data_IF_240067451296
#
_entry.id   IF_240067451296
#
_cell.length_a   1.000
_cell.length_b   1.000
_cell.length_c   1.000
_cell.angle_alpha   90.00
_cell.angle_beta   90.00
_cell.angle_gamma   90.00
#
_symmetry.space_group_name_H-M   'P 1'
#
loop_
_entity.id
_entity.type
_entity.pdbx_description
1 polymer ?
#
# COMPACT_ATOMS: atom_id res chain seq x y z
N UNK A 1 -6.24 -22.50 -4.58
CA UNK A 1 -7.93 -22.24 -4.81
C UNK A 1 -7.79 -21.94 -6.12
N UNK A 2 -8.79 -22.03 -7.39
CA UNK A 2 -8.35 -21.70 -8.66
C UNK A 2 -9.39 -20.67 -8.60
N UNK A 3 -9.27 -19.39 -9.02
CA UNK A 3 -10.22 -18.31 -8.62
C UNK A 3 -11.04 -18.36 -10.17
N UNK A 4 -12.43 -18.15 -10.18
CA UNK A 4 -13.39 -18.68 -10.96
C UNK A 4 -13.69 -17.46 -12.07
N UNK A 5 -12.46 -16.48 -12.27
CA UNK A 5 -12.90 -15.21 -12.92
C UNK A 5 -13.00 -15.75 -14.37
N UNK A 6 -14.52 -15.62 -15.28
CA UNK A 6 -14.67 -16.09 -16.44
C UNK A 6 -14.32 -15.02 -17.58
N UNK A 7 -14.57 -13.67 -16.94
CA UNK A 7 -13.99 -12.49 -18.05
C UNK A 7 -13.58 -10.97 -17.12
N UNK A 8 -12.73 -10.33 -17.68
CA UNK A 8 -12.35 -9.41 -17.16
C UNK A 8 -12.18 -8.22 -18.20
N UNK A 9 -12.81 -7.04 -17.72
CA UNK A 9 -12.96 -6.26 -18.70
C UNK A 9 -12.39 -5.06 -18.64
N UNK A 10 -11.46 -4.89 -17.42
CA UNK A 10 -10.58 -3.96 -16.81
C UNK A 10 -10.09 -4.26 -15.77
N UNK A 11 -8.73 -3.78 -16.17
CA UNK A 11 -7.42 -3.24 -14.95
C UNK A 11 -7.46 -2.30 -14.28
N UNK A 12 -7.50 -2.05 -12.74
CA UNK A 12 -6.77 -0.90 -12.61
C UNK A 12 -5.65 -0.99 -11.38
N UNK A 13 -4.98 0.05 -11.99
CA UNK A 13 -3.50 0.03 -11.43
C UNK A 13 -3.60 1.24 -10.39
N UNK A 14 -4.08 1.25 -9.00
CA UNK A 14 -3.97 2.26 -8.15
C UNK A 14 -2.01 2.29 -7.62
N UNK A 15 -1.54 3.38 -8.42
CA UNK A 15 -0.45 3.34 -7.85
C UNK A 15 0.01 4.21 -6.46
N UNK A 16 1.10 4.05 -5.57
CA UNK A 16 1.30 4.56 -4.33
C UNK A 16 2.40 4.82 -4.68
N UNK A 17 3.05 5.03 -5.32
CA UNK A 17 4.93 4.88 -5.69
C UNK A 17 5.52 6.32 -5.14
N UNK A 18 4.89 7.35 -4.72
CA UNK A 18 5.32 8.84 -4.75
C UNK A 18 5.35 9.17 -3.30
N UNK A 19 6.25 9.90 -2.99
CA UNK A 19 6.42 10.62 -1.52
C UNK A 19 7.39 10.06 -0.72
N UNK A 20 7.69 11.02 0.28
CA UNK A 20 8.55 10.36 1.48
C UNK A 20 7.78 9.31 2.33
N UNK A 21 8.27 8.15 3.03
CA UNK A 21 7.50 7.40 3.56
C UNK A 21 8.10 7.28 5.27
N UNK A 22 7.63 7.13 6.32
CA UNK A 22 8.30 6.84 7.56
C UNK A 22 7.30 6.10 8.55
N UNK A 23 7.85 5.35 9.43
CA UNK A 23 7.35 4.97 10.82
C UNK A 23 7.74 5.81 11.56
N UNK A 24 6.67 6.15 12.62
CA UNK A 24 6.24 7.12 13.39
C UNK A 24 5.54 6.05 14.81
N UNK A 25 6.58 6.12 15.41
CA UNK A 25 6.04 5.44 16.91
C UNK A 25 6.59 5.96 18.34
N UNK A 26 5.65 6.48 18.69
CA UNK A 26 4.92 7.59 19.76
C UNK A 26 4.67 6.51 21.29
N UNK A 27 4.61 7.32 22.71
CA UNK A 27 4.50 7.14 23.49
C UNK A 27 3.12 7.14 23.84
N UNK A 28 1.99 7.22 23.38
CA UNK A 28 1.00 7.62 23.96
C UNK A 28 -0.25 7.94 25.13
N UNK A 29 0.72 6.50 25.97
CA UNK A 29 0.20 6.28 27.45
C UNK A 29 -1.67 6.00 27.31
N UNK A 30 -2.33 6.14 26.14
CA UNK A 30 -3.78 5.98 26.09
C UNK A 30 -4.26 5.69 24.31
N UNK A 31 -5.11 4.80 24.64
CA UNK A 31 -6.01 4.24 22.74
C UNK A 31 -6.15 5.80 22.69
N UNK A 32 -6.86 6.26 23.17
CA UNK A 32 -7.41 7.98 23.02
C UNK A 32 -5.93 9.09 22.21
N UNK A 33 -5.07 9.00 23.20
CA UNK A 33 -3.99 9.47 22.60
C UNK A 33 -3.48 9.13 21.21
N UNK A 34 -3.21 8.00 21.00
CA UNK A 34 -2.92 7.12 19.67
C UNK A 34 -3.66 7.66 18.39
N UNK A 35 -5.01 8.24 18.98
CA UNK A 35 -5.99 8.04 17.66
C UNK A 35 -6.21 9.75 17.26
N UNK A 36 -5.59 10.34 18.28
CA UNK A 36 -5.15 11.90 18.34
C UNK A 36 -3.70 11.75 17.22
N UNK A 37 -2.65 11.21 17.37
CA UNK A 37 -1.81 10.97 17.07
C UNK A 37 -2.07 11.20 15.26
N UNK A 38 -3.02 10.67 14.65
CA UNK A 38 -3.59 10.33 13.29
C UNK A 38 -3.73 12.11 13.10
N UNK A 39 -4.32 12.28 13.83
CA UNK A 39 -5.15 14.24 13.23
C UNK A 39 -3.96 14.55 13.20
N UNK A 40 -3.28 14.92 14.12
CA UNK A 40 -1.95 15.36 14.27
C UNK A 40 -0.93 15.63 13.11
N UNK A 41 -0.91 14.19 12.26
CA UNK A 41 -0.15 13.52 10.77
C UNK A 41 -0.67 13.88 10.34
N UNK A 42 -2.38 14.10 9.95
CA UNK A 42 -3.10 14.39 8.45
C UNK A 42 -2.86 15.81 8.45
N UNK A 43 -2.69 16.53 9.74
CA UNK A 43 -2.70 18.15 10.23
C UNK A 43 -1.59 18.64 9.66
N UNK A 44 -0.52 17.63 9.48
CA UNK A 44 0.66 18.03 8.81
C UNK A 44 0.99 17.57 7.44
N UNK A 45 -0.24 17.17 6.86
CA UNK A 45 0.25 16.89 5.50
C UNK A 45 0.62 15.19 4.75
N UNK A 46 0.50 14.47 5.99
CA UNK A 46 0.63 13.03 5.83
C UNK A 46 -0.59 12.52 6.09
N UNK A 47 -0.49 11.61 4.77
CA UNK A 47 -1.45 10.24 4.87
C UNK A 47 -0.80 9.33 6.01
N UNK A 48 -1.68 8.61 6.80
CA UNK A 48 -1.36 8.52 8.12
C UNK A 48 -2.50 6.62 8.46
N UNK A 49 -1.46 5.64 8.68
CA UNK A 49 -2.11 4.54 8.42
C UNK A 49 -1.76 3.94 9.82
N UNK A 50 -2.79 3.26 10.80
CA UNK A 50 -2.49 2.79 12.13
C UNK A 50 -1.62 1.63 11.83
N UNK A 51 -0.53 1.18 12.65
CA UNK A 51 -0.27 -0.46 12.59
C UNK A 51 -0.44 -0.60 14.60
N UNK A 52 0.03 0.24 15.09
CA UNK A 52 -0.57 -0.21 16.55
C UNK A 52 -0.85 1.43 17.42
N UNK A 53 -2.30 0.42 18.03
CA UNK A 53 -3.28 1.55 19.34
C UNK A 53 -2.80 0.81 20.14
N UNK A 54 -2.51 1.69 21.40
CA UNK A 54 -2.45 1.30 22.71
C UNK A 54 -1.87 2.66 23.25
N UNK A 55 -1.52 1.99 24.38
CA UNK A 55 -0.51 3.35 25.56
C UNK A 55 0.58 3.22 24.48
N UNK A 56 1.82 2.81 23.18
CA UNK A 56 2.67 2.78 22.26
C UNK A 56 0.97 3.09 21.05
N UNK A 57 1.96 4.27 20.05
CA UNK A 57 1.11 3.97 19.37
C UNK A 57 2.20 4.00 17.72
N UNK A 58 1.66 3.01 17.15
CA UNK A 58 2.80 2.73 15.78
C UNK A 58 1.69 3.37 14.71
N UNK A 59 2.47 4.10 13.81
CA UNK A 59 1.70 4.52 12.37
C UNK A 59 2.70 4.66 11.06
N UNK A 60 2.55 3.96 10.19
CA UNK A 60 2.92 3.91 9.03
C UNK A 60 2.62 5.29 8.41
N UNK A 61 3.15 6.35 7.67
CA UNK A 61 2.74 7.67 7.09
C UNK A 61 3.43 7.75 5.81
N UNK A 62 2.98 8.45 5.07
CA UNK A 62 3.15 8.89 3.74
C UNK A 62 2.55 9.99 2.78
N UNK A 63 3.98 10.91 2.37
CA UNK A 63 3.58 12.42 2.01
C UNK A 63 3.20 12.52 0.76
N UNK A 64 1.22 13.00 1.11
CA UNK A 64 0.11 13.10 -0.33
C UNK A 64 0.58 13.79 -1.51
N UNK A 65 2.10 14.70 -1.20
CA UNK A 65 2.46 15.61 -2.12
C UNK A 65 2.06 16.83 -2.19
N UNK A 66 1.03 17.11 -1.57
CA UNK A 66 0.16 18.60 -1.70
C UNK A 66 0.98 19.54 -0.62
N UNK A 67 2.51 19.63 0.23
CA UNK A 67 2.81 20.83 0.78
C UNK A 67 4.47 20.54 0.59
N UNK A 68 5.29 20.94 1.68
CA UNK A 68 6.63 21.13 1.80
C UNK A 68 6.73 19.94 3.29
N UNK A 69 5.82 19.22 3.36
CA UNK A 69 6.43 18.35 4.56
C UNK A 69 7.37 17.76 4.53
N UNK A 70 7.96 17.55 5.30
CA UNK A 70 9.64 16.92 5.33
C UNK A 70 9.52 15.95 6.84
N UNK A 71 10.44 14.95 6.05
CA UNK A 71 10.69 14.17 7.96
C UNK A 71 11.23 15.04 9.22
N UNK A 72 11.84 15.81 9.06
CA UNK A 72 12.10 16.70 9.67
C UNK A 72 10.96 17.45 10.18
N UNK A 73 10.46 18.16 9.42
CA UNK A 73 9.08 18.70 9.99
C UNK A 73 8.24 18.18 10.72
N UNK A 74 8.19 17.10 10.13
CA UNK A 74 7.16 15.90 11.39
C UNK A 74 7.83 15.03 12.48
N UNK A 75 8.55 14.79 12.32
CA UNK A 75 9.74 14.79 13.73
C UNK A 75 9.36 15.90 14.78
N UNK A 76 9.41 17.37 14.41
CA UNK A 76 9.82 18.05 15.27
C UNK A 76 8.20 18.39 15.47
N UNK A 77 7.58 17.77 14.76
CA UNK A 77 5.08 18.01 15.58
C UNK A 77 5.36 17.46 16.39
N UNK A 78 5.60 15.91 16.11
CA UNK A 78 5.54 14.60 17.65
C UNK A 78 6.42 14.75 18.44
N UNK A 79 7.66 15.19 18.45
CA UNK A 79 8.16 15.34 19.66
C UNK A 79 8.18 17.21 20.36
N UNK A 80 7.37 17.66 19.82
CA UNK A 80 6.07 18.69 20.74
C UNK A 80 5.36 18.40 21.39
N UNK A 81 4.84 16.89 20.95
CA UNK A 81 3.67 16.67 21.78
C UNK A 81 3.60 15.25 22.57
N UNK A 82 4.61 14.87 22.24
CA UNK A 82 4.76 13.23 22.92
C UNK A 82 5.91 13.44 23.32
N UNK A 83 6.25 12.62 24.47
CA UNK A 83 7.55 12.45 25.53
C UNK A 83 8.59 11.56 24.79
N UNK A 84 8.41 10.55 24.35
CA UNK A 84 8.80 9.76 23.58
C UNK A 84 8.27 9.63 22.27
N UNK A 85 9.12 10.20 21.02
CA UNK A 85 8.53 9.84 19.45
C UNK A 85 9.81 9.71 18.69
N UNK A 86 9.85 8.71 17.94
CA UNK A 86 10.66 8.15 16.93
C UNK A 86 10.06 8.39 15.39
N UNK A 87 10.91 9.02 14.48
CA UNK A 87 10.06 8.93 13.08
C UNK A 87 11.18 8.33 12.71
N UNK A 88 11.22 7.24 12.11
CA UNK A 88 12.23 6.19 11.08
C UNK A 88 11.54 6.38 9.51
N UNK A 89 12.90 6.63 8.67
CA UNK A 89 12.62 6.80 7.35
C UNK A 89 12.15 5.65 6.64
N UNK A 90 11.05 5.00 5.74
CA UNK A 90 11.06 4.52 5.21
C UNK A 90 10.22 3.24 5.87
N UNK A 91 9.96 2.15 5.25
CA UNK A 91 9.42 0.90 5.92
C UNK A 91 10.25 -0.57 5.49
N UNK A 92 10.13 -1.24 6.17
CA UNK A 92 11.02 -2.46 6.43
C UNK A 92 10.98 -3.53 6.79
N UNK A 93 10.79 -4.76 6.98
CA UNK A 93 10.06 -6.14 7.65
C UNK A 93 10.57 -5.65 8.88
N UNK A 94 11.80 -5.31 9.67
CA UNK A 94 12.69 -5.67 10.40
C UNK A 94 11.90 -4.19 11.42
N UNK A 95 11.30 -2.94 11.19
CA UNK A 95 10.35 -2.40 11.26
C UNK A 95 8.88 -2.49 11.51
N UNK A 96 8.48 -3.52 10.87
CA UNK A 96 7.41 -3.90 11.26
C UNK A 96 7.35 -4.84 12.04
N UNK A 97 8.76 -5.78 12.44
CA UNK A 97 8.38 -6.64 13.58
C UNK A 97 8.72 -5.74 15.09
N UNK A 98 9.39 -4.98 14.85
CA UNK A 98 9.21 -4.07 16.24
C UNK A 98 8.02 -3.74 16.66
N UNK A 99 7.28 -3.47 15.46
CA UNK A 99 5.97 -2.79 15.45
C UNK A 99 4.85 -3.38 16.27
N UNK A 100 5.20 -5.28 16.14
CA UNK A 100 4.60 -6.31 16.62
C UNK A 100 4.55 -6.69 17.88
N UNK A 101 6.16 -6.39 18.22
CA UNK A 101 6.51 -6.92 19.44
C UNK A 101 6.59 -5.90 20.72
N UNK A 102 6.17 -4.20 19.96
CA UNK A 102 5.61 -2.90 20.63
C UNK A 102 4.45 -3.35 21.08
N UNK A 103 3.37 -4.07 20.24
CA UNK A 103 2.38 -4.14 19.83
C UNK A 103 1.48 -5.03 21.23
N UNK A 104 2.81 -6.29 21.56
CA UNK A 104 2.20 -7.51 22.60
C UNK A 104 2.61 -7.14 23.89
N UNK A 105 4.04 -6.37 23.93
CA UNK A 105 4.55 -5.97 24.88
C UNK A 105 3.94 -4.55 25.91
N UNK A 106 2.84 -3.96 24.84
CA UNK A 106 2.05 -2.91 25.41
C UNK A 106 0.32 -3.54 25.65
N UNK A 107 0.45 -4.77 25.38
CA UNK A 107 -1.05 -5.10 25.15
C UNK A 107 -1.72 -4.22 24.23
N UNK A 108 -1.24 -3.85 23.40
CA UNK A 108 -1.66 -2.81 22.07
C UNK A 108 -2.87 -3.53 21.18
N UNK A 109 -3.40 -2.76 20.15
CA UNK A 109 -4.27 -3.48 19.35
C UNK A 109 -3.14 -3.20 17.92
N UNK A 110 -3.30 -4.64 17.18
CA UNK A 110 -2.21 -4.77 15.94
C UNK A 110 -2.98 -5.23 14.48
N UNK A 111 -2.88 -3.92 13.95
CA UNK A 111 -3.40 -3.58 12.64
C UNK A 111 -2.52 -4.57 11.43
N UNK A 112 -2.67 -5.46 11.20
CA UNK A 112 -1.54 -6.13 9.64
C UNK A 112 -2.08 -5.36 8.60
N UNK A 113 -0.26 -5.44 7.73
CA UNK A 113 -0.26 -4.30 6.58
C UNK A 113 0.09 -5.53 5.59
N UNK A 114 -1.00 -5.32 4.37
CA UNK A 114 -0.47 -5.95 2.82
C UNK A 114 0.85 -6.39 3.28
N UNK A 115 1.01 -7.61 2.35
CA UNK A 115 2.43 -8.13 1.75
C UNK A 115 2.19 -8.09 0.18
N UNK A 116 3.06 -8.05 -0.63
CA UNK A 116 4.08 -7.92 -1.52
C UNK A 116 3.54 -9.40 -1.95
N UNK A 117 3.01 -9.52 -2.81
CA UNK A 117 2.30 -10.83 -3.48
C UNK A 117 3.81 -11.23 -3.99
N UNK A 118 4.89 -10.39 -4.44
CA UNK A 118 6.29 -10.97 -5.31
C UNK A 118 6.85 -11.10 -4.30
N UNK A 119 7.16 -10.62 -3.22
CA UNK A 119 8.69 -10.60 -2.82
C UNK A 119 7.89 -11.14 -0.88
N UNK A 120 6.82 -11.21 -0.88
CA UNK A 120 6.24 -11.11 0.47
C UNK A 120 6.22 -10.03 1.73
N UNK A 121 7.19 -9.27 1.54
CA UNK A 121 7.60 -7.84 2.11
C UNK A 121 6.27 -6.87 2.70
N UNK A 122 6.46 -6.62 3.55
CA UNK A 122 5.30 -5.77 4.56
C UNK A 122 5.11 -4.86 3.53
N UNK A 123 4.25 -4.07 3.13
CA UNK A 123 3.88 -2.64 2.58
C UNK A 123 3.08 -2.08 3.10
N UNK A 124 2.48 -1.26 3.77
CA UNK A 124 1.36 0.18 4.57
C UNK A 124 0.86 0.35 3.12
N UNK A 125 1.66 0.82 2.04
CA UNK A 125 0.89 1.67 0.91
C UNK A 125 1.34 0.94 -0.19
N UNK A 126 0.65 0.11 -0.29
CA UNK A 126 1.16 -1.05 -1.41
C UNK A 126 0.53 -0.14 -2.55
N UNK A 127 1.10 -0.02 -3.61
CA UNK A 127 0.18 -0.56 -5.13
C UNK A 127 -0.42 -1.26 -5.51
N UNK A 128 -1.81 -1.11 -5.70
CA UNK A 128 -2.71 -2.58 -5.74
C UNK A 128 -3.03 -2.37 -7.67
N UNK A 129 -2.76 -3.65 -7.73
CA UNK A 129 -3.61 -4.07 -9.35
C UNK A 129 -4.85 -4.47 -8.83
N UNK A 130 -6.07 -4.50 -9.71
CA UNK A 130 -7.34 -5.10 -9.53
C UNK A 130 -7.63 -5.35 -10.22
N UNK A 131 -8.43 -6.76 -10.95
CA UNK A 131 -9.03 -6.98 -12.05
C UNK A 131 -10.63 -7.13 -11.45
N UNK A 132 -11.27 -6.75 -12.26
CA UNK A 132 -12.92 -6.74 -12.00
C UNK A 132 -13.68 -7.43 -13.15
N UNK A 133 -14.50 -8.72 -12.78
CA UNK A 133 -15.14 -9.29 -13.52
C UNK A 133 -16.49 -8.82 -14.15
N UNK A 134 -17.35 -9.22 -15.07
CA UNK A 134 -18.26 -8.94 -15.17
C UNK A 134 -19.62 -9.07 -14.27
N UNK A 135 -19.20 -10.12 -13.31
CA UNK A 135 -20.26 -10.67 -11.91
C UNK A 135 -19.68 -9.92 -10.62
N UNK A 136 -19.27 -9.29 -10.72
CA UNK A 136 -18.64 -8.52 -9.55
C UNK A 136 -17.35 -8.76 -8.60
N UNK A 137 -16.59 -10.38 -9.36
CA UNK A 137 -15.28 -10.71 -8.95
C UNK A 137 -13.91 -9.95 -9.10
N UNK A 138 -13.32 -9.62 -7.55
CA UNK A 138 -12.47 -8.75 -7.70
C UNK A 138 -11.12 -9.77 -7.42
N UNK A 139 -10.11 -9.54 -8.26
CA UNK A 139 -8.79 -9.76 -7.51
C UNK A 139 -8.04 -8.75 -7.67
N UNK A 140 -7.26 -8.58 -6.63
CA UNK A 140 -6.58 -8.11 -6.05
C UNK A 140 -5.12 -8.30 -5.72
N UNK A 141 -3.84 -7.62 -5.83
CA UNK A 141 -2.46 -8.12 -5.84
C UNK A 141 -1.94 -6.87 -5.46
N UNK A 142 -1.60 -6.88 -4.03
CA UNK A 142 -0.45 -5.80 -3.71
C UNK A 142 0.93 -5.72 -3.99
N UNK A 143 1.66 -5.03 -4.05
CA UNK A 143 3.00 -4.60 -4.56
C UNK A 143 3.68 -3.26 -3.95
N UNK A 144 4.70 -3.90 -3.19
CA UNK A 144 5.66 -3.16 -2.10
C UNK A 144 6.00 -2.23 -3.09
N UNK A 145 6.74 -0.80 -2.84
CA UNK A 145 7.35 0.06 -3.60
C UNK A 145 8.58 -0.55 -4.47
N UNK A 146 9.58 -1.40 -3.53
CA UNK A 146 10.93 -1.47 -4.33
C UNK A 146 10.44 -2.67 -5.35
N UNK A 147 9.30 -3.61 -5.00
CA UNK A 147 9.02 -4.40 -6.67
C UNK A 147 8.50 -3.72 -7.91
N UNK A 148 7.21 -2.57 -7.67
CA UNK A 148 7.25 -1.58 -8.37
C UNK A 148 8.21 -1.24 -9.36
N UNK A 149 9.75 -0.18 -8.18
CA UNK A 149 10.21 0.36 -8.81
C UNK A 149 11.32 -0.31 -9.40
N UNK A 150 11.60 -1.55 -9.35
CA UNK A 150 11.94 -2.58 -10.23
C UNK A 150 11.76 -2.87 -11.59
N UNK A 151 10.35 -2.54 -11.15
CA UNK A 151 9.34 -2.93 -13.09
C UNK A 151 9.09 -1.63 -13.16
N UNK A 152 9.49 -0.66 -12.83
CA UNK A 152 9.53 0.51 -13.55
C UNK A 152 9.81 1.06 -14.84
N UNK A 153 9.35 0.80 -15.81
CA UNK A 153 9.53 0.75 -17.49
C UNK A 153 8.65 1.92 -17.82
N UNK A 154 9.45 2.34 -18.45
CA UNK A 154 9.21 3.95 -19.55
C UNK A 154 7.98 4.04 -19.66
N UNK A 155 6.79 3.05 -19.89
CA UNK A 155 5.27 2.95 -19.90
C UNK A 155 4.67 2.53 -18.74
N UNK A 156 3.45 3.03 -18.34
CA UNK A 156 2.80 2.43 -17.50
C UNK A 156 1.54 1.05 -17.93
N UNK A 157 1.69 1.25 -18.88
CA UNK A 157 1.00 -0.49 -19.52
C UNK A 157 2.36 -1.32 -19.81
N UNK A 158 3.88 -1.04 -19.65
CA UNK A 158 4.89 -1.75 -19.32
C UNK A 158 4.81 -2.46 -18.11
N UNK A 159 4.98 -1.84 -17.26
CA UNK A 159 4.61 -1.73 -15.56
C UNK A 159 3.43 -2.49 -15.17
N UNK A 160 2.27 -2.02 -15.70
CA UNK A 160 0.85 -2.84 -15.27
C UNK A 160 1.49 -4.41 -16.05
N UNK A 161 1.99 -4.56 -17.03
CA UNK A 161 2.26 -6.04 -17.58
C UNK A 161 3.17 -6.77 -16.81
N UNK A 162 4.39 -5.56 -16.66
CA UNK A 162 5.19 -6.70 -15.49
C UNK A 162 4.85 -6.98 -13.95
N UNK A 163 3.64 -6.09 -13.56
CA UNK A 163 3.14 -6.48 -12.66
C UNK A 163 2.24 -7.86 -12.84
N UNK A 164 1.04 -7.63 -13.81
CA UNK A 164 0.77 -9.16 -14.04
C UNK A 164 0.84 -10.66 -14.26
N UNK A 165 2.26 -10.11 -14.74
CA UNK A 165 3.40 -11.43 -14.65
C UNK A 165 3.74 -12.07 -13.75
N UNK A 166 4.32 -11.08 -12.78
CA UNK A 166 4.91 -11.25 -11.52
C UNK A 166 3.73 -11.86 -10.49
N UNK A 167 2.68 -11.78 -10.70
CA UNK A 167 1.63 -11.93 -9.86
C UNK A 167 0.46 -12.84 -10.82
N UNK A 168 1.36 -14.08 -11.33
CA UNK A 168 0.50 -15.19 -12.09
C UNK A 168 -0.43 -16.07 -11.49
N UNK A 169 0.20 -15.88 -9.96
CA UNK A 169 -0.48 -16.66 -8.99
C UNK A 169 -2.05 -16.35 -8.49
N UNK A 170 -1.42 -15.14 -8.62
CA UNK A 170 -3.47 -14.35 -8.57
C UNK A 170 -3.82 -14.21 -9.36
N UNK A 171 -3.40 -13.38 -10.59
CA UNK A 171 -4.52 -13.56 -12.13
C UNK A 171 -4.62 -14.63 -13.09
N UNK A 172 -3.29 -15.71 -12.73
CA UNK A 172 -3.78 -16.92 -13.46
C UNK A 172 -3.69 -16.76 -15.09
N UNK A 173 -4.00 -16.72 -15.90
CA UNK A 173 -4.56 -16.61 -17.34
C UNK A 173 -4.47 -15.11 -17.65
N UNK A 174 -4.79 -13.94 -16.48
CA UNK A 174 -5.08 -12.55 -17.03
C UNK A 174 -3.46 -12.57 -17.51
N UNK A 175 -2.57 -12.60 -16.57
CA UNK A 175 -1.28 -12.40 -16.80
C UNK A 175 -1.00 -12.43 -18.45
N UNK A 176 -1.46 -13.08 -19.32
CA UNK A 176 -1.36 -13.06 -20.54
C UNK A 176 -2.15 -12.19 -21.67
N UNK A 177 -2.85 -11.28 -21.05
CA UNK A 177 -4.19 -10.70 -21.30
C UNK A 177 -3.34 -9.87 -22.10
N UNK A 178 -3.99 -9.38 -23.19
CA UNK A 178 -4.00 -8.40 -24.09
C UNK A 178 -4.80 -6.98 -23.59
N UNK A 179 -3.80 -5.64 -22.86
CA UNK A 179 -4.17 -4.83 -22.57
C UNK A 179 -4.12 -3.60 -23.29
N UNK A 180 -5.14 -2.88 -23.26
CA UNK A 180 -5.12 -1.79 -24.10
C UNK A 180 -4.58 -0.59 -23.33
N UNK A 181 -4.43 0.79 -23.95
CA UNK A 181 -3.74 1.88 -23.44
C UNK A 181 -4.39 2.79 -22.15
N UNK A 182 -3.84 3.28 -21.45
CA UNK A 182 -3.69 3.47 -19.83
C UNK A 182 -5.00 4.77 -20.18
N UNK A 183 -6.13 4.53 -19.41
CA UNK A 183 -6.83 6.27 -18.91
C UNK A 183 -6.46 6.60 -17.58
N UNK A 184 -6.01 7.57 -17.45
CA UNK A 184 -5.69 8.25 -15.89
C UNK A 184 -6.94 9.07 -14.89
N UNK A 185 -7.19 8.83 -13.82
CA UNK A 185 -7.81 9.91 -13.34
C UNK A 185 -7.35 9.70 -11.74
N UNK A 186 -6.52 11.02 -11.74
CA UNK A 186 -6.23 11.00 -9.80
C UNK A 186 -5.16 9.55 -10.35
N UNK A 187 -4.71 8.76 -8.94
CA UNK A 187 -3.69 7.86 -8.35
C UNK A 187 -3.83 6.96 -9.37
N UNK A 188 -5.04 6.52 -10.42
CA UNK A 188 -5.41 5.54 -10.86
C UNK A 188 -5.31 5.67 -12.37
N UNK A 189 -4.59 4.61 -12.80
CA UNK A 189 -4.61 3.98 -14.13
C UNK A 189 -5.65 2.93 -14.10
N UNK A 190 -6.28 3.10 -15.46
CA UNK A 190 -7.28 1.97 -15.99
C UNK A 190 -7.15 1.47 -17.39
N UNK A 191 -6.58 0.51 -17.62
CA UNK A 191 -6.78 -0.77 -18.64
C UNK A 191 -7.78 -1.37 -18.95
N UNK A 192 -8.37 -1.36 -20.67
CA UNK A 192 -9.29 -2.11 -20.86
C UNK A 192 -8.45 -3.10 -21.21
N UNK A 193 -9.26 -4.34 -21.33
CA UNK A 193 -8.92 -6.04 -21.68
C UNK A 193 -9.66 -6.04 -22.94
N UNK A 194 -8.63 -6.58 -23.52
CA UNK A 194 -8.84 -6.25 -25.47
C UNK A 194 -8.94 -8.00 -25.67
N UNK A 195 -8.60 -8.54 -25.23
CA UNK A 195 -8.37 -10.24 -25.34
C UNK A 195 -8.43 -11.04 -23.94
N UNK A 196 -9.49 -10.96 -23.18
CA UNK A 196 -9.72 -12.10 -21.91
C UNK A 196 -9.15 -13.57 -22.82
N UNK A 197 -8.28 -14.23 -22.26
CA UNK A 197 -7.97 -15.70 -22.79
C UNK A 197 -8.83 -16.22 -21.68
N UNK A 198 -9.97 -16.07 -21.08
CA UNK A 198 -10.83 -16.70 -20.19
C UNK A 198 -12.19 -17.15 -21.21
N UNK A 199 -12.04 -16.39 -22.91
CA UNK A 199 -12.78 -16.58 -23.93
C UNK A 199 -13.07 -17.73 -25.04
N UNK A 200 -12.30 -18.54 -24.65
CA UNK A 200 -12.33 -20.11 -24.89
C UNK A 200 -12.55 -21.34 -24.32
N UNK A 201 -14.20 -20.92 -24.10
CA UNK A 201 -14.85 -22.61 -23.30
C UNK A 201 -16.09 -21.92 -23.98
N UNK A 202 -16.53 -22.22 -25.08
CA UNK A 202 -17.88 -23.01 -25.69
C UNK A 202 -18.25 -24.27 -26.73
#
# INVERSE_FOLDING_TARGET
>A
MASSVKAVAQLELCLCVVGQRAMVIAETGSRLRSRRLAQHLRAAGWEARPIVIGPVAVYAVRDVGEGIATLESLEAVIKRRYRLAVCEPGFSESLYRVAQELAETAEAEFTPVEKCVVCGQPDPFPTVLTAQGPEGELLSAPYCARCVSANEANTYGRLCRALLEAAGGVFGALQHAQIGRPRRKGAVLRFPVESSPFASAS
#
